data_IF_962493161541
#
_entry.id   IF_962493161541
#
_cell.length_a   1.000
_cell.length_b   1.000
_cell.length_c   1.000
_cell.angle_alpha   90.00
_cell.angle_beta   90.00
_cell.angle_gamma   90.00
#
_symmetry.space_group_name_H-M   'P 1'
#
loop_
_entity.id
_entity.type
_entity.pdbx_description
1 polymer ?
#
# COMPACT_ATOMS: atom_id res chain seq x y z
N UNK A 1 -6.42 -18.29 2.59
CA UNK A 1 -6.94 -17.13 2.95
C UNK A 1 -7.72 -16.86 2.70
N UNK A 2 -8.56 -16.00 4.03
CA UNK A 2 -9.59 -15.55 3.40
C UNK A 2 -10.24 -13.85 3.25
N UNK A 3 -11.09 -14.03 2.25
CA UNK A 3 -11.07 -12.28 2.07
C UNK A 3 -11.13 -11.50 3.53
N UNK A 4 -11.72 -11.69 4.56
CA UNK A 4 -11.70 -11.20 5.58
C UNK A 4 -10.05 -10.90 6.17
N UNK A 5 -9.28 -11.68 6.24
CA UNK A 5 -8.06 -11.75 7.23
C UNK A 5 -6.57 -10.95 6.67
N UNK A 6 -7.08 -10.39 4.99
CA UNK A 6 -6.54 -9.25 4.32
C UNK A 6 -7.45 -8.15 3.94
N UNK A 7 -8.52 -8.17 3.50
CA UNK A 7 -9.45 -6.81 3.22
C UNK A 7 -9.54 -6.02 4.86
N UNK A 8 -9.53 -6.85 5.73
CA UNK A 8 -10.49 -5.92 6.81
C UNK A 8 -8.86 -5.37 7.18
N UNK A 9 -7.33 -5.28 7.68
CA UNK A 9 -6.37 -5.05 7.81
C UNK A 9 -6.15 -3.76 7.00
N UNK A 10 -6.37 -4.04 5.40
CA UNK A 10 -5.81 -2.99 4.04
C UNK A 10 -6.96 -2.17 4.39
N UNK A 11 -8.18 -1.82 4.87
CA UNK A 11 -9.22 -1.20 5.09
C UNK A 11 -9.22 -0.42 6.13
N UNK A 12 -8.92 -0.78 7.17
CA UNK A 12 -8.98 -0.79 8.77
C UNK A 12 -10.45 -0.85 9.13
N UNK A 13 -11.18 -1.89 8.33
CA UNK A 13 -12.63 -2.25 8.87
C UNK A 13 -13.10 -3.74 9.81
N UNK A 14 -13.90 -3.34 10.38
CA UNK A 14 -13.91 -4.63 11.31
C UNK A 14 -15.15 -5.76 10.09
N UNK A 15 -14.99 -7.20 10.52
CA UNK A 15 -15.80 -7.62 9.75
C UNK A 15 -17.03 -7.85 9.47
N UNK A 16 -17.77 -7.21 10.69
CA UNK A 16 -18.75 -7.08 10.34
C UNK A 16 -19.44 -6.22 9.28
N UNK A 17 -18.22 -5.44 8.72
CA UNK A 17 -18.96 -4.35 7.43
C UNK A 17 -19.27 -5.98 5.59
N UNK A 18 -18.98 -6.59 5.97
CA UNK A 18 -19.31 -7.81 5.06
C UNK A 18 -20.73 -8.01 4.94
N UNK A 19 -21.50 -7.77 6.31
CA UNK A 19 -22.41 -8.33 6.50
C UNK A 19 -23.63 -7.11 6.00
N UNK A 20 -22.97 -5.98 5.65
CA UNK A 20 -23.55 -4.80 5.94
C UNK A 20 -24.14 -3.89 4.25
N UNK A 21 -24.46 -5.04 3.28
CA UNK A 21 -24.91 -4.08 2.51
C UNK A 21 -24.89 -2.98 2.15
N UNK A 22 -24.91 -2.20 1.07
CA UNK A 22 -25.20 -0.52 0.75
C UNK A 22 -24.48 0.39 1.72
N UNK A 23 -23.10 -0.12 2.34
CA UNK A 23 -22.17 1.09 3.40
C UNK A 23 -21.97 1.35 2.06
N UNK A 24 -20.70 2.57 2.85
CA UNK A 24 -19.51 2.65 1.94
C UNK A 24 -18.33 1.34 2.17
N UNK A 25 -18.57 1.05 3.41
CA UNK A 25 -17.16 0.36 4.04
C UNK A 25 -17.16 -1.24 2.82
N UNK A 26 -18.63 -1.28 2.41
CA UNK A 26 -19.36 -2.87 1.42
C UNK A 26 -18.79 -2.05 0.57
N UNK A 27 -19.20 -0.85 -0.14
CA UNK A 27 -18.34 -0.77 -1.56
C UNK A 27 -16.97 -0.71 -1.51
N UNK A 28 -16.10 -0.28 -0.40
CA UNK A 28 -14.74 -0.49 -0.72
C UNK A 28 -14.39 -1.93 -0.56
N UNK A 29 -15.17 -2.86 0.28
CA UNK A 29 -14.48 -4.03 0.27
C UNK A 29 -14.61 -4.63 -1.20
N UNK A 30 -15.99 -4.65 -1.71
CA UNK A 30 -16.38 -4.81 -3.18
C UNK A 30 -15.46 -4.50 -4.23
N UNK A 31 -14.77 -2.82 -4.29
CA UNK A 31 -14.46 -2.24 -5.31
C UNK A 31 -12.65 -3.43 -4.94
N UNK A 32 -12.39 -3.31 -3.73
CA UNK A 32 -11.01 -4.16 -3.58
C UNK A 32 -10.88 -5.34 -3.73
N UNK A 33 -12.03 -6.19 -3.37
CA UNK A 33 -12.47 -7.79 -3.71
C UNK A 33 -12.09 -7.90 -5.73
N UNK A 34 -12.77 -6.75 -6.14
CA UNK A 34 -13.02 -7.00 -7.40
C UNK A 34 -11.89 -6.34 -8.68
N UNK A 35 -11.02 -5.42 -7.63
CA UNK A 35 -9.55 -4.88 -8.26
C UNK A 35 -8.33 -6.35 -8.02
N UNK A 36 -8.46 -6.97 -6.44
CA UNK A 36 -7.42 -7.85 -6.55
C UNK A 36 -8.27 -9.45 -7.73
N UNK A 37 -9.12 -9.31 -7.91
CA UNK A 37 -9.23 -10.28 -9.01
C UNK A 37 -8.97 -10.09 -10.62
N UNK A 38 -9.06 -8.82 -10.91
CA UNK A 38 -8.50 -8.37 -11.65
C UNK A 38 -7.08 -8.28 -11.93
N UNK A 39 -6.83 -7.94 -11.10
CA UNK A 39 -5.07 -8.54 -10.34
C UNK A 39 -4.87 -10.18 -11.09
N UNK A 40 -5.25 -10.20 -10.48
CA UNK A 40 -4.68 -12.06 -10.34
C UNK A 40 -5.09 -13.13 -11.83
N UNK A 41 -6.21 -12.34 -12.28
CA UNK A 41 -6.38 -12.61 -13.73
C UNK A 41 -5.28 -12.54 -14.46
N UNK A 42 -5.26 -11.01 -14.34
CA UNK A 42 -3.97 -10.16 -15.54
C UNK A 42 -3.01 -11.15 -15.42
N UNK A 43 -2.19 -11.37 -13.71
CA UNK A 43 -0.94 -12.13 -13.53
C UNK A 43 -0.51 -13.73 -14.10
N UNK A 44 -2.37 -14.22 -14.25
CA UNK A 44 -2.09 -15.83 -14.38
C UNK A 44 -2.19 -15.95 -16.39
N UNK A 45 -2.95 -14.97 -16.67
CA UNK A 45 -3.24 -14.98 -18.42
C UNK A 45 -2.18 -14.46 -18.89
N UNK A 46 -1.90 -12.83 -18.89
CA UNK A 46 -0.70 -11.95 -19.55
C UNK A 46 -0.30 -10.97 -18.30
N UNK A 47 0.45 -11.53 -17.87
CA UNK A 47 1.18 -10.93 -17.07
C UNK A 47 2.37 -9.86 -17.17
N UNK A 48 2.94 -10.13 -19.08
CA UNK A 48 3.33 -9.27 -19.73
C UNK A 48 2.50 -7.27 -19.67
N UNK A 49 1.39 -7.85 -19.59
CA UNK A 49 0.45 -6.38 -19.46
C UNK A 49 -0.06 -5.88 -18.33
N UNK A 50 0.73 -6.58 -17.20
CA UNK A 50 0.38 -6.02 -15.85
C UNK A 50 1.09 -4.82 -15.30
N UNK A 51 1.05 -3.67 -15.01
CA UNK A 51 1.75 -2.57 -14.94
C UNK A 51 1.11 -2.00 -13.81
N UNK A 52 2.13 -1.58 -12.64
CA UNK A 52 1.74 -1.08 -11.21
C UNK A 52 2.08 0.17 -11.47
N UNK A 53 -0.03 0.33 -10.49
CA UNK A 53 -0.51 2.10 -10.65
C UNK A 53 0.52 3.00 -9.36
N UNK A 54 1.54 3.68 -10.10
CA UNK A 54 1.97 4.62 -9.16
C UNK A 54 1.61 6.16 -8.63
N UNK A 55 1.73 6.17 -7.84
CA UNK A 55 1.70 7.91 -7.37
C UNK A 55 2.74 8.84 -8.02
N UNK A 56 2.47 10.07 -8.40
CA UNK A 56 3.06 10.99 -8.80
C UNK A 56 3.35 11.71 -7.93
N UNK A 57 4.50 12.56 -8.10
CA UNK A 57 4.82 14.14 -7.21
C UNK A 57 4.40 14.86 -7.47
N UNK A 58 4.61 15.91 -6.71
CA UNK A 58 4.33 17.41 -7.32
C UNK A 58 5.14 17.94 -8.58
N UNK A 59 6.25 17.31 -9.03
CA UNK A 59 6.88 17.18 -10.28
C UNK A 59 6.34 16.48 -11.37
N UNK A 60 5.76 15.88 -10.94
CA UNK A 60 4.77 14.92 -12.01
C UNK A 60 5.97 13.31 -11.86
N UNK A 61 6.71 13.43 -11.46
CA UNK A 61 8.02 12.17 -10.98
C UNK A 61 7.08 10.76 -10.46
N UNK A 62 7.66 9.73 -10.76
CA UNK A 62 7.12 8.56 -10.43
C UNK A 62 7.73 8.58 -8.87
N UNK A 63 6.75 8.75 -7.78
CA UNK A 63 7.32 7.92 -6.47
C UNK A 63 6.71 6.59 -5.77
N UNK A 64 8.14 5.35 -6.13
CA UNK A 64 7.29 4.03 -5.91
C UNK A 64 6.85 4.18 -4.44
N UNK A 65 7.59 4.77 -3.68
CA UNK A 65 7.38 4.48 -1.79
C UNK A 65 5.96 4.29 -1.62
N UNK A 66 4.58 4.44 -1.89
CA UNK A 66 3.81 4.04 -1.35
C UNK A 66 2.83 2.26 -2.21
N UNK A 67 3.79 2.34 -3.23
CA UNK A 67 3.22 0.78 -3.61
C UNK A 67 4.04 -0.03 -3.53
N UNK A 68 5.81 0.28 -3.41
CA UNK A 68 6.69 -0.62 -2.37
C UNK A 68 6.02 -0.95 -0.98
N UNK A 69 5.46 -0.30 -0.28
CA UNK A 69 5.30 -0.10 1.15
C UNK A 69 4.04 -0.51 1.43
N UNK A 70 2.70 -0.83 0.31
CA UNK A 70 1.76 -1.36 0.45
C UNK A 70 1.74 -2.92 -0.29
N UNK A 71 2.80 -2.89 -1.13
CA UNK A 71 3.19 -4.49 -1.22
C UNK A 71 3.96 -5.03 -0.35
N UNK A 72 4.92 -4.37 0.99
CA UNK A 72 5.68 -5.16 1.63
C UNK A 72 4.43 -5.19 2.99
N UNK A 73 3.89 -4.39 3.25
CA UNK A 73 2.49 -4.92 4.08
C UNK A 73 1.45 -5.72 3.57
N UNK A 74 1.66 -6.52 2.61
CA UNK A 74 0.73 -7.37 2.09
C UNK A 74 1.64 -8.54 2.22
N UNK A 75 2.83 -8.34 1.54
CA UNK A 75 3.92 -9.45 1.76
C UNK A 75 3.75 -10.39 3.47
N UNK A 76 3.93 -9.12 4.59
CA UNK A 76 3.72 -9.61 5.99
C UNK A 76 2.72 -10.56 6.16
N UNK A 77 1.71 -10.42 5.77
CA UNK A 77 0.17 -11.03 6.11
C UNK A 77 0.31 -12.34 5.47
N UNK A 78 1.23 -13.14 4.63
CA UNK A 78 2.02 -14.35 4.62
C UNK A 78 3.07 -14.46 4.32
N UNK A 79 3.95 -13.92 5.20
CA UNK A 79 5.59 -13.64 5.09
C UNK A 79 6.45 -15.00 4.72
N UNK A 80 6.26 -16.05 5.20
CA UNK A 80 6.66 -17.89 5.15
C UNK A 80 6.18 -17.97 3.48
N UNK A 81 5.38 -17.25 2.48
CA UNK A 81 5.16 -17.84 1.16
C UNK A 81 6.56 -17.22 0.51
N UNK A 82 7.52 -16.28 1.13
CA UNK A 82 8.29 -15.48 0.49
C UNK A 82 9.68 -15.47 0.93
N UNK A 83 9.81 -16.59 1.71
CA UNK A 83 11.03 -17.02 2.51
C UNK A 83 12.16 -17.26 1.53
N UNK A 84 12.10 -18.06 0.25
CA UNK A 84 12.90 -18.93 -0.04
C UNK A 84 13.75 -17.02 -1.30
N UNK A 85 12.12 -15.58 -1.43
CA UNK A 85 13.37 -14.42 -1.85
C UNK A 85 14.14 -13.36 -1.02
N UNK A 86 13.74 -13.96 0.61
CA UNK A 86 14.22 -13.36 1.83
C UNK A 86 15.32 -13.91 1.98
N UNK A 87 16.08 -15.34 1.48
CA UNK A 87 17.35 -15.79 1.71
C UNK A 87 18.37 -14.88 0.84
N UNK A 88 19.27 -14.59 1.25
CA UNK A 88 20.27 -13.83 0.38
C UNK A 88 21.01 -14.54 -0.51
N UNK A 89 21.09 -15.77 -0.56
CA UNK A 89 21.89 -16.80 -0.85
C UNK A 89 20.98 -17.15 -2.19
N UNK A 90 19.47 -16.69 -2.51
CA UNK A 90 18.93 -16.48 -3.28
C UNK A 90 19.34 -15.55 -4.56
N UNK A 91 20.08 -16.37 -5.66
CA UNK A 91 20.12 -15.59 -7.06
C UNK A 91 18.75 -14.33 -7.12
N UNK A 92 17.51 -14.48 -7.03
CA UNK A 92 16.64 -14.44 -6.85
C UNK A 92 16.40 -12.99 -5.89
N UNK A 93 17.20 -13.23 -4.83
CA UNK A 93 16.68 -12.39 -3.47
C UNK A 93 16.71 -10.82 -4.16
N UNK A 94 17.57 -10.40 -5.10
CA UNK A 94 17.53 -9.13 -5.85
C UNK A 94 16.48 -8.42 -6.39
N UNK A 95 15.33 -9.20 -6.25
CA UNK A 95 14.16 -8.93 -6.94
C UNK A 95 13.62 -8.17 -5.92
N UNK A 96 13.87 -8.67 -4.48
CA UNK A 96 12.53 -7.83 -2.97
C UNK A 96 13.70 -6.53 -3.15
N UNK A 97 14.84 -6.24 -3.57
CA UNK A 97 15.38 -5.35 -2.69
C UNK A 97 14.87 -3.53 -3.12
N UNK A 98 14.41 -3.66 -3.84
CA UNK A 98 13.61 -2.15 -4.72
C UNK A 98 12.65 -2.16 -3.53
N UNK A 99 11.52 -3.18 -3.06
CA UNK A 99 10.86 -3.19 -2.31
C UNK A 99 11.37 -2.82 -0.78
N UNK A 100 12.12 -3.68 -0.25
CA UNK A 100 12.98 -3.37 0.88
C UNK A 100 13.41 -2.23 1.68
N UNK A 101 13.96 -1.76 -0.05
CA UNK A 101 15.00 -0.26 0.26
C UNK A 101 13.43 1.32 -0.05
N UNK A 102 12.64 0.82 -0.24
CA UNK A 102 11.62 2.18 -0.76
C UNK A 102 10.76 1.55 0.26
N UNK A 103 10.57 0.72 1.31
CA UNK A 103 9.75 0.39 2.82
C UNK A 103 9.95 0.82 3.66
N UNK A 104 11.13 1.56 3.90
CA UNK A 104 11.73 1.43 4.89
C UNK A 104 11.04 3.29 5.26
N UNK A 105 10.48 3.42 6.69
CA UNK A 105 9.83 4.47 6.65
C UNK A 105 10.95 5.26 6.88
N UNK A 106 10.92 6.58 6.02
CA UNK A 106 11.56 8.05 6.25
C UNK A 106 10.28 8.34 7.39
N UNK A 107 10.69 8.03 8.84
CA UNK A 107 9.60 8.84 9.88
C UNK A 107 10.20 9.93 10.44
N UNK A 108 10.89 10.74 9.95
CA UNK A 108 12.14 11.82 9.88
C UNK A 108 11.70 13.29 9.33
N UNK A 109 10.63 13.21 8.31
CA UNK A 109 10.52 13.96 7.17
C UNK A 109 9.11 15.17 7.58
N UNK A 110 8.29 14.58 8.06
CA UNK A 110 7.09 15.50 8.34
C UNK A 110 6.39 16.18 9.93
N UNK A 111 7.46 16.17 10.60
CA UNK A 111 7.40 16.84 11.82
C UNK A 111 8.03 18.44 11.27
N UNK A 112 8.33 18.92 10.50
CA UNK A 112 8.94 20.41 10.08
C UNK A 112 7.99 21.43 9.29
N UNK A 113 7.11 20.91 8.32
CA UNK A 113 5.91 21.22 7.57
C UNK A 113 4.45 21.73 8.14
N UNK A 114 4.21 20.85 9.62
CA UNK A 114 2.99 21.49 10.02
C UNK A 114 3.01 22.71 11.18
N UNK A 115 4.47 23.37 11.24
CA UNK A 115 4.77 24.38 12.07
C UNK A 115 4.69 25.73 11.98
N UNK A 116 4.72 26.24 10.60
CA UNK A 116 4.88 27.43 10.14
C UNK A 116 3.65 28.22 9.81
N UNK A 117 2.06 27.34 9.76
CA UNK A 117 1.11 27.66 9.07
C UNK A 117 0.28 28.76 10.43
N UNK A 118 0.55 28.59 11.51
CA UNK A 118 0.07 28.78 12.66
C UNK A 118 0.93 30.13 13.25
N UNK A 119 1.86 30.35 12.65
CA UNK A 119 2.32 31.22 13.93
C UNK A 119 2.25 32.93 12.82
N UNK A 120 1.64 33.00 11.47
CA UNK A 120 1.45 34.37 10.56
C UNK A 120 0.13 34.57 11.01
N UNK A 121 -0.98 33.94 11.63
CA UNK A 121 -2.07 34.31 12.37
C UNK A 121 -2.28 35.50 13.42
N UNK A 122 -1.34 34.91 14.13
CA UNK A 122 -1.62 35.82 15.80
C UNK A 122 -0.71 37.30 16.16
N UNK A 123 -0.14 37.65 14.77
CA UNK A 123 0.30 39.00 14.54
C UNK A 123 -0.30 40.28 14.27
N UNK A 124 -1.98 39.66 13.56
CA UNK A 124 -2.39 40.85 12.78
C UNK A 124 -3.72 40.81 14.04
N UNK A 125 -3.99 40.59 15.13
CA UNK A 125 -4.91 41.05 15.73
C UNK A 125 -3.88 41.57 17.64
N UNK A 126 -3.56 43.05 17.43
CA UNK A 126 -3.28 43.43 18.52
C UNK A 126 -3.47 44.98 18.07
#
# INVERSE_FOLDING_TARGET
MSPIDWICPLLAIDADAFNHGGTPEFAAISAVALRHNDISNTLSTAPDRFEPIHRRDVNGDIDPRPWCQGFYAAMQLRLSAWAPLLDAANVNHGLLLPILLHSRDDQHADHRRRGSSYRLRLSQEK
#
